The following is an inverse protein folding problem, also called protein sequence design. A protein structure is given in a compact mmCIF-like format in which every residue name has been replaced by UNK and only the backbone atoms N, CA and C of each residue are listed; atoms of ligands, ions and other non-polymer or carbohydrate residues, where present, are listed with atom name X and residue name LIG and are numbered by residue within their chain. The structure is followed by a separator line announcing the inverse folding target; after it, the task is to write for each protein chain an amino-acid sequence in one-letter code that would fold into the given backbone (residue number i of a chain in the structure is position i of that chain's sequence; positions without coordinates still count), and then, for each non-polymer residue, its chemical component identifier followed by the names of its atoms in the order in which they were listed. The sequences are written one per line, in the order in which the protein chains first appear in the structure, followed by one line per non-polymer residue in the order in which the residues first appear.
data_IF_429259506419
#
_entry.id   IF_429259506419
#
_cell.length_a   1.000
_cell.length_b   1.000
_cell.length_c   1.000
_cell.angle_alpha   90.00
_cell.angle_beta   90.00
_cell.angle_gamma   90.00
#
_symmetry.space_group_name_H-M   'P 1'
#
loop_
_entity.id
_entity.type
_entity.pdbx_description
1 polymer ?
#
# COMPACT_ATOMS: atom_id res chain seq x y z
N UNK A 1 4.95 -14.07 13.47
CA UNK A 1 4.47 -14.52 12.66
C UNK A 1 3.39 -14.20 12.36
N UNK A 2 2.42 -14.47 13.26
CA UNK A 2 0.77 -13.87 12.91
C UNK A 2 0.40 -12.51 12.60
N UNK A 3 1.50 -11.29 13.31
CA UNK A 3 1.14 -10.13 12.69
C UNK A 3 1.72 -9.76 11.40
N UNK A 4 2.46 -10.20 10.55
CA UNK A 4 2.64 -10.40 9.48
C UNK A 4 1.26 -10.56 8.22
N UNK A 5 0.82 -11.61 8.97
CA UNK A 5 -0.53 -12.33 8.28
C UNK A 5 -1.49 -11.32 8.01
N UNK A 6 -1.53 -10.49 9.18
CA UNK A 6 -2.63 -9.44 9.68
C UNK A 6 -2.67 -8.23 9.19
N UNK A 7 -1.15 -7.40 8.72
CA UNK A 7 -0.83 -6.44 8.30
C UNK A 7 -1.08 -6.79 7.02
N UNK A 8 -0.42 -7.79 5.92
CA UNK A 8 -0.90 -8.03 5.03
C UNK A 8 -2.57 -8.00 4.55
N UNK A 9 -3.07 -8.83 5.41
CA UNK A 9 -4.51 -8.64 4.80
C UNK A 9 -5.51 -7.61 5.27
N UNK A 10 -4.74 -6.20 6.02
CA UNK A 10 -5.17 -5.13 6.19
C UNK A 10 -5.13 -4.30 4.84
N UNK A 11 -4.08 -4.17 4.66
CA UNK A 11 -3.35 -3.52 3.65
C UNK A 11 -4.40 -3.87 2.43
N UNK A 12 -3.79 -5.36 2.51
CA UNK A 12 -4.77 -5.70 1.31
C UNK A 12 -6.46 -5.30 0.90
N UNK A 13 -7.19 -5.47 2.07
CA UNK A 13 -8.07 -5.31 2.20
C UNK A 13 -8.72 -3.52 2.02
N UNK A 14 -7.47 -2.86 2.29
CA UNK A 14 -7.50 -1.03 2.00
C UNK A 14 -7.68 -1.01 0.75
N UNK A 15 -6.09 -1.94 -0.17
CA UNK A 15 -6.19 -1.48 -1.57
C UNK A 15 -7.02 -1.63 -2.68
N UNK A 16 -8.15 -2.97 -2.08
CA UNK A 16 -9.17 -3.91 -2.68
C UNK A 16 -10.47 -2.32 -2.60
N UNK A 17 -10.25 -1.95 -1.80
CA UNK A 17 -11.26 -0.72 -1.47
C UNK A 17 -11.04 0.23 -2.95
N UNK A 18 -9.93 0.56 -2.97
CA UNK A 18 -9.25 1.65 -4.09
C UNK A 18 -9.33 0.90 -5.50
N UNK A 19 -9.66 0.20 -5.94
CA UNK A 19 -10.07 -0.83 -7.01
C UNK A 19 -11.16 -1.26 -7.62
N UNK A 20 -11.60 -1.30 -8.82
CA UNK A 20 -12.76 -1.76 -9.09
C UNK A 20 -13.66 -3.31 -8.72
N UNK A 21 -14.24 -3.61 -8.94
CA UNK A 21 -14.85 -4.85 -7.92
C UNK A 21 -14.12 -6.06 -8.68
N UNK A 22 -14.08 -6.05 -9.91
CA UNK A 22 -13.20 -7.33 -10.82
C UNK A 22 -11.65 -6.76 -11.03
N UNK A 23 -10.71 -7.60 -10.63
CA UNK A 23 -9.44 -6.82 -11.11
C UNK A 23 -8.70 -8.06 -11.95
N UNK A 24 -8.27 -7.89 -13.48
CA UNK A 24 -7.79 -8.62 -14.39
C UNK A 24 -6.55 -9.48 -13.51
N UNK A 25 -6.24 -10.51 -13.99
CA UNK A 25 -5.06 -11.70 -13.20
C UNK A 25 -3.96 -10.60 -13.24
N UNK A 26 -3.88 -10.10 -14.23
CA UNK A 26 -2.13 -9.32 -14.15
C UNK A 26 -2.48 -8.43 -13.13
N UNK A 27 -3.30 -7.52 -13.00
CA UNK A 27 -3.75 -6.83 -11.58
C UNK A 27 -3.99 -7.09 -10.54
N UNK A 28 -4.08 -8.16 -10.14
CA UNK A 28 -4.31 -8.80 -9.12
C UNK A 28 -2.90 -9.30 -8.77
N UNK A 29 -1.97 -10.00 -9.45
CA UNK A 29 -0.52 -10.34 -8.98
C UNK A 29 0.27 -8.99 -9.04
N UNK A 30 -0.20 -7.89 -9.60
CA UNK A 30 0.67 -6.31 -9.43
C UNK A 30 -0.08 -5.85 -7.47
N UNK A 31 -1.13 -6.23 -7.89
CA UNK A 31 -1.89 -5.65 -6.05
C UNK A 31 -0.97 -6.67 -4.89
N UNK A 32 -0.73 -7.73 -5.25
CA UNK A 32 -0.51 -8.37 -4.39
C UNK A 32 0.68 -8.55 -4.50
N UNK A 33 2.20 -8.45 -5.05
CA UNK A 33 2.87 -7.69 -4.87
C UNK A 33 3.33 -6.53 -4.41
N UNK A 34 2.98 -5.26 -4.99
CA UNK A 34 2.20 -4.35 -4.07
C UNK A 34 2.21 -4.60 -2.37
N UNK A 35 1.05 -5.39 -1.95
CA UNK A 35 0.72 -5.78 -0.57
C UNK A 35 1.53 -5.84 -0.04
N UNK A 36 2.78 -6.97 -0.53
CA UNK A 36 4.02 -7.52 0.12
C UNK A 36 5.03 -6.70 0.28
N UNK A 37 5.03 -5.51 -0.60
CA UNK A 37 6.25 -4.21 -0.53
C UNK A 37 5.93 -3.36 0.69
N UNK A 38 4.75 -3.20 0.70
CA UNK A 38 3.72 -2.40 1.88
C UNK A 38 3.92 -2.84 3.07
N UNK A 39 3.49 -4.08 3.16
CA UNK A 39 3.84 -5.11 4.18
C UNK A 39 5.20 -5.25 4.77
N UNK A 40 6.26 -5.15 4.10
CA UNK A 40 7.67 -5.49 4.47
C UNK A 40 8.07 -3.95 4.62
N UNK A 41 7.97 -2.66 4.18
CA UNK A 41 7.75 -1.40 4.87
C UNK A 41 7.29 -1.41 6.42
N UNK A 42 5.91 -1.40 6.61
CA UNK A 42 5.23 -0.97 7.67
C UNK A 42 6.00 -2.31 8.72
N UNK A 43 6.28 -3.52 8.66
CA UNK A 43 7.05 -4.09 9.53
C UNK A 43 8.44 -4.24 9.75
N UNK A 44 9.06 -2.91 8.93
CA UNK A 44 10.46 -2.94 9.25
C UNK A 44 11.01 -1.82 10.05
N UNK A 45 9.97 -1.16 10.56
CA UNK A 45 10.25 -0.49 11.57
C UNK A 45 10.99 0.39 12.01
N UNK A 46 11.85 0.70 10.71
CA UNK A 46 12.71 1.59 10.41
C UNK A 46 12.92 2.51 9.19
N UNK A 47 11.53 2.13 8.57
CA UNK A 47 10.67 3.12 7.94
C UNK A 47 11.03 4.45 8.77
N UNK A 48 11.29 5.35 8.75
CA UNK A 48 11.51 6.42 9.32
C UNK A 48 10.12 7.67 8.76
N UNK A 49 8.55 6.48 8.98
CA UNK A 49 7.94 7.36 8.31
C UNK A 49 7.55 8.48 8.31
N UNK A 50 8.00 9.16 9.74
CA UNK A 50 7.44 10.66 9.94
C UNK A 50 8.31 11.50 9.16
N UNK A 51 10.05 11.14 8.64
CA UNK A 51 10.35 11.85 8.00
C UNK A 51 10.17 11.58 6.55
N UNK A 52 9.97 10.89 6.06
CA UNK A 52 9.30 10.54 4.65
C UNK A 52 8.28 11.15 4.19
N UNK A 53 7.09 11.25 5.50
CA UNK A 53 5.44 11.86 5.30
C UNK A 53 6.40 13.29 4.99
N UNK A 54 6.77 13.86 5.80
CA UNK A 54 7.63 15.29 5.77
C UNK A 54 8.37 15.35 4.34
N UNK A 55 8.91 14.98 3.94
CA UNK A 55 9.20 14.91 2.62
C UNK A 55 8.58 14.65 1.04
N UNK A 56 7.07 13.86 1.68
CA UNK A 56 6.32 13.72 1.07
C UNK A 56 5.29 14.59 0.11
N UNK A 57 5.15 15.35 -1.09
CA UNK A 57 4.94 15.96 -1.21
C UNK A 57 3.47 16.22 -1.06
N UNK A 58 3.06 17.51 -0.16
CA UNK A 58 1.82 17.51 0.47
C UNK A 58 0.94 17.96 -0.26
N UNK A 59 0.79 18.19 -1.46
CA UNK A 59 -0.24 18.15 -2.67
C UNK A 59 0.61 17.79 -3.82
N UNK A 60 -0.06 16.32 -4.15
CA UNK A 60 0.07 15.98 -5.45
C UNK A 60 -0.99 16.74 -6.20
N UNK A 61 -0.73 17.90 -6.93
CA UNK A 61 -1.58 18.58 -7.64
C UNK A 61 -1.65 17.90 -9.16
N UNK A 62 -2.56 16.87 -8.83
CA UNK A 62 -3.56 16.61 -10.15
C UNK A 62 -4.32 17.61 -10.28
N UNK A 63 -3.93 18.00 -11.66
CA UNK A 63 -4.78 19.47 -12.34
C UNK A 63 -6.40 18.79 -12.37
N UNK A 64 -7.12 19.84 -11.21
CA UNK A 64 -8.28 19.50 -11.67
C UNK A 64 -8.84 19.87 -12.99
N UNK A 65 -9.31 19.44 -14.10
CA UNK A 65 -10.02 19.71 -15.16
C UNK A 65 -11.52 19.48 -14.74
#
# INVERSE_FOLDING_TARGET
MSDNRRVYRRIKEGLLQLYPKQLSGNQARHLNTLTGMMTGIVQGKRCHFETMAAKAPTRASYPAG
#
